data_IF_153477448711
#
_entry.id   IF_153477448711
#
_cell.length_a   1.000
_cell.length_b   1.000
_cell.length_c   1.000
_cell.angle_alpha   90.00
_cell.angle_beta   90.00
_cell.angle_gamma   90.00
#
_symmetry.space_group_name_H-M   'P 1'
#
loop_
_entity.id
_entity.type
_entity.pdbx_description
1 polymer ?
#
# COMPACT_ATOMS: atom_id res chain seq x y z
N UNK A 1 -35.50 -4.98 80.21
CA UNK A 1 -34.66 -5.98 80.54
C UNK A 1 -33.31 -5.82 79.66
N UNK A 2 -32.58 -5.07 80.67
CA UNK A 2 -30.95 -4.83 80.49
C UNK A 2 -30.37 -4.04 79.43
N UNK A 3 -30.05 -2.73 79.27
CA UNK A 3 -28.84 -2.05 80.16
C UNK A 3 -27.83 -2.01 78.94
N UNK A 4 -27.47 -1.26 78.37
CA UNK A 4 -25.99 -0.68 78.50
C UNK A 4 -24.90 -0.97 77.54
N UNK A 5 -23.79 -0.54 77.09
CA UNK A 5 -23.16 0.78 76.75
C UNK A 5 -21.96 0.94 76.47
N UNK A 6 -21.10 1.79 76.12
CA UNK A 6 -19.69 2.36 75.18
C UNK A 6 -18.67 1.42 74.17
N UNK A 7 -18.46 2.75 73.55
CA UNK A 7 -17.34 2.98 72.46
C UNK A 7 -16.35 2.54 72.92
N UNK A 8 -15.68 1.98 72.47
CA UNK A 8 -14.04 2.41 71.92
C UNK A 8 -13.36 2.88 70.56
N UNK A 9 -12.89 3.96 70.64
CA UNK A 9 -11.85 4.33 69.75
C UNK A 9 -10.22 3.49 69.54
N UNK A 10 -9.78 3.00 68.57
CA UNK A 10 -8.74 3.13 68.50
C UNK A 10 -8.20 3.34 66.51
N UNK A 11 -7.75 4.76 67.01
CA UNK A 11 -6.88 4.70 65.96
C UNK A 11 -4.91 4.15 66.06
N UNK A 12 -4.63 3.81 65.36
CA UNK A 12 -3.09 3.34 64.70
C UNK A 12 -3.01 3.19 63.42
N UNK A 13 -2.00 4.52 63.52
CA UNK A 13 -1.27 4.88 62.16
C UNK A 13 -0.13 4.37 62.75
N UNK A 14 0.91 3.99 61.38
CA UNK A 14 2.42 4.00 61.42
C UNK A 14 2.48 2.45 60.83
N UNK A 15 3.33 2.17 59.89
CA UNK A 15 4.80 2.79 58.96
C UNK A 15 4.61 2.27 56.96
N UNK A 16 5.12 3.11 56.55
CA UNK A 16 5.20 2.70 55.11
C UNK A 16 6.16 1.28 55.12
N UNK A 17 6.36 1.09 53.65
CA UNK A 17 7.41 1.33 52.26
C UNK A 17 7.26 -0.18 51.68
N UNK A 18 6.66 0.28 50.36
CA UNK A 18 7.22 -0.69 49.28
C UNK A 18 7.12 -2.49 49.43
N UNK A 19 6.70 -2.84 48.28
CA UNK A 19 7.15 -3.61 46.99
C UNK A 19 5.91 -3.99 46.50
N UNK A 20 6.24 -3.40 44.37
CA UNK A 20 6.37 -3.72 43.20
C UNK A 20 5.33 -4.43 42.86
N UNK A 21 4.54 -3.33 41.91
CA UNK A 21 3.67 -4.45 40.59
C UNK A 21 3.29 -3.26 39.85
N UNK A 22 3.73 -2.27 39.39
CA UNK A 22 2.76 -1.91 38.30
C UNK A 22 2.86 -2.53 37.06
N UNK A 23 1.95 -3.84 36.68
CA UNK A 23 1.67 -4.54 35.88
C UNK A 23 1.49 -3.45 34.25
N UNK A 24 2.63 -2.85 34.11
CA UNK A 24 1.99 -2.36 32.97
C UNK A 24 2.56 -3.40 31.90
N UNK A 25 1.14 -4.38 31.46
CA UNK A 25 0.82 -5.10 30.45
C UNK A 25 1.04 -4.74 29.14
N UNK A 26 2.13 -4.72 28.72
CA UNK A 26 2.50 -4.57 27.26
C UNK A 26 1.07 -5.08 26.32
N UNK A 27 -0.01 -4.39 26.47
CA UNK A 27 -0.81 -5.10 25.46
C UNK A 27 -0.11 -5.70 24.22
N UNK A 28 0.33 -6.42 23.78
CA UNK A 28 0.24 -6.99 22.01
C UNK A 28 -0.55 -6.22 21.35
N UNK A 29 -1.02 -5.63 20.39
CA UNK A 29 -1.77 -5.24 19.99
C UNK A 29 -2.15 -6.32 18.64
N UNK A 30 -3.32 -6.60 19.19
CA UNK A 30 -3.81 -7.53 18.05
C UNK A 30 -4.00 -7.48 16.41
N UNK A 31 -3.17 -8.68 15.90
CA UNK A 31 -3.10 -8.23 14.28
C UNK A 31 -4.38 -8.04 13.81
N UNK A 32 -4.75 -7.35 13.07
CA UNK A 32 -5.99 -7.16 12.07
C UNK A 32 -6.34 -8.50 11.74
N UNK A 33 -7.96 -8.87 11.46
CA UNK A 33 -8.47 -10.29 10.72
C UNK A 33 -8.20 -9.33 9.08
N UNK A 34 -7.82 -10.31 8.35
CA UNK A 34 -8.50 -10.63 7.00
C UNK A 34 -10.16 -10.19 6.39
N UNK A 35 -9.59 -9.98 5.31
CA UNK A 35 -10.90 -9.23 4.29
C UNK A 35 -11.98 -7.89 5.10
N UNK A 36 -11.48 -7.24 6.24
CA UNK A 36 -12.03 -6.42 6.44
C UNK A 36 -11.32 -4.87 6.22
N UNK A 37 -11.81 -4.49 4.97
CA UNK A 37 -11.66 -3.48 3.74
C UNK A 37 -12.96 -3.00 3.16
N UNK A 38 -13.09 -2.11 2.60
CA UNK A 38 -13.90 -1.22 1.66
C UNK A 38 -13.46 -1.32 -0.28
N UNK A 39 -12.29 -1.38 -0.38
CA UNK A 39 -11.79 -1.56 -1.70
C UNK A 39 -10.26 -1.66 -2.01
N UNK A 40 -9.52 -1.71 -3.36
CA UNK A 40 -8.02 -2.36 -3.53
C UNK A 40 -7.73 -0.66 -4.06
N UNK A 41 -6.38 -0.45 -3.76
CA UNK A 41 -5.60 0.49 -4.58
C UNK A 41 -4.54 -0.33 -5.23
N UNK A 42 -4.96 -1.12 -6.67
CA UNK A 42 -3.71 -1.22 -7.55
C UNK A 42 -2.59 -0.26 -8.02
N UNK A 43 -1.66 -0.20 -6.89
CA UNK A 43 -0.56 0.77 -7.14
C UNK A 43 0.25 0.59 -7.83
N UNK A 44 0.72 1.42 -8.90
CA UNK A 44 2.19 1.48 -9.68
C UNK A 44 3.18 2.65 -9.80
N UNK A 45 4.34 2.33 -10.07
CA UNK A 45 5.25 2.72 -9.76
C UNK A 45 6.11 3.45 -10.88
N UNK A 46 6.60 4.79 -10.99
CA UNK A 46 7.41 4.93 -12.07
C UNK A 46 8.89 5.24 -11.77
N UNK A 47 9.74 4.50 -12.16
CA UNK A 47 11.21 4.26 -11.43
C UNK A 47 11.85 5.57 -11.70
N UNK A 48 11.39 6.60 -12.61
CA UNK A 48 12.20 7.95 -12.93
C UNK A 48 11.90 9.16 -11.84
N UNK A 49 10.90 8.92 -11.52
CA UNK A 49 10.29 9.70 -10.16
C UNK A 49 10.53 9.74 -9.04
N UNK A 50 9.79 8.13 -8.80
CA UNK A 50 10.07 7.30 -7.59
C UNK A 50 11.73 7.10 -6.79
N UNK A 51 12.82 7.27 -7.98
CA UNK A 51 14.11 7.36 -7.27
C UNK A 51 14.78 8.42 -7.25
N UNK A 52 13.57 9.62 -7.52
CA UNK A 52 14.28 10.80 -6.71
C UNK A 52 13.71 11.41 -5.25
N UNK A 53 13.44 10.33 -4.90
CA UNK A 53 12.95 10.31 -3.35
C UNK A 53 13.85 9.72 -2.14
N UNK A 54 15.44 10.11 -2.80
CA UNK A 54 16.31 9.81 -1.97
C UNK A 54 16.97 8.93 -1.72
N UNK A 55 16.24 7.90 -2.21
CA UNK A 55 17.14 6.74 -2.75
C UNK A 55 17.79 6.16 -4.18
N UNK A 56 18.93 5.60 -4.68
CA UNK A 56 19.14 5.67 -5.79
C UNK A 56 19.12 4.16 -6.19
N UNK A 57 17.80 3.87 -7.11
CA UNK A 57 17.53 3.12 -7.82
C UNK A 57 18.72 2.09 -8.32
N UNK A 58 18.46 0.93 -8.65
CA UNK A 58 19.35 0.48 -9.93
C UNK A 58 19.31 0.24 -11.06
N UNK A 59 20.15 0.89 -12.05
CA UNK A 59 20.20 0.74 -13.02
C UNK A 59 19.77 -0.27 -14.00
N UNK A 60 19.83 -1.80 -13.63
CA UNK A 60 19.36 -2.93 -14.15
C UNK A 60 17.91 -2.59 -13.78
N UNK A 61 17.34 -2.64 -13.00
CA UNK A 61 15.70 -2.13 -13.14
C UNK A 61 15.19 -0.96 -13.86
N UNK A 62 15.98 -0.27 -14.47
CA UNK A 62 15.46 0.55 -15.69
C UNK A 62 14.51 0.19 -16.14
N UNK A 63 13.15 1.01 -16.30
CA UNK A 63 12.35 0.42 -17.55
C UNK A 63 11.11 1.54 -18.04
N UNK A 64 11.04 1.49 -19.40
CA UNK A 64 9.95 2.60 -19.80
C UNK A 64 8.70 2.63 -19.24
N UNK A 65 8.42 1.71 -18.65
CA UNK A 65 6.65 1.24 -18.26
C UNK A 65 6.97 1.41 -16.57
N UNK A 66 5.33 2.14 -16.23
CA UNK A 66 4.80 1.45 -14.90
C UNK A 66 5.14 -0.13 -14.57
N UNK A 67 5.72 -0.06 -13.21
CA UNK A 67 5.75 -1.61 -12.81
C UNK A 67 4.66 -1.49 -11.55
N UNK A 68 4.47 -2.38 -11.07
CA UNK A 68 3.76 -2.95 -9.82
C UNK A 68 4.54 -2.51 -8.65
N UNK A 69 3.76 -2.06 -7.69
CA UNK A 69 4.46 -1.29 -6.17
C UNK A 69 3.33 -2.45 -5.12
N UNK A 70 2.32 -2.26 -5.62
CA UNK A 70 1.40 -3.30 -4.75
C UNK A 70 -0.42 -3.18 -4.99
N UNK A 71 -0.92 -4.46 -4.09
CA UNK A 71 -2.13 -4.62 -3.81
C UNK A 71 -2.53 -4.13 -2.63
N UNK A 72 -3.08 -3.08 -2.35
CA UNK A 72 -3.54 -2.48 -1.06
C UNK A 72 -4.88 -2.45 -0.36
N UNK A 73 -5.44 -3.26 0.38
CA UNK A 73 -6.92 -3.19 1.24
C UNK A 73 -6.66 -1.62 1.58
N UNK A 74 -7.91 -0.76 1.13
CA UNK A 74 -8.12 0.63 1.60
C UNK A 74 -9.74 0.83 2.14
N UNK A 75 -9.70 1.47 3.16
CA UNK A 75 -11.31 2.02 3.22
C UNK A 75 -11.37 3.73 3.47
N UNK A 76 -12.96 3.72 2.72
CA UNK A 76 -13.48 4.98 2.52
C UNK A 76 -13.19 6.39 3.58
N UNK A 77 -12.81 5.57 4.63
CA UNK A 77 -12.49 6.73 5.63
C UNK A 77 -10.86 6.96 5.86
N UNK A 78 -10.20 6.87 4.73
CA UNK A 78 -8.93 6.65 4.66
C UNK A 78 -7.89 6.08 5.16
N UNK A 79 -8.37 5.09 6.37
CA UNK A 79 -7.65 3.90 7.24
C UNK A 79 -7.52 2.69 6.40
N UNK A 80 -6.54 2.09 6.46
CA UNK A 80 -6.13 0.67 5.69
C UNK A 80 -5.63 -0.24 6.67
N UNK A 81 -5.93 -1.47 6.80
CA UNK A 81 -5.83 -2.79 7.31
C UNK A 81 -4.53 -3.13 7.22
N UNK A 82 -3.69 -3.53 7.91
CA UNK A 82 -2.18 -3.96 7.32
C UNK A 82 -1.70 -5.11 8.42
N UNK A 83 -0.78 -5.48 8.12
CA UNK A 83 -0.29 -7.07 8.84
C UNK A 83 -1.04 -7.85 9.47
N UNK A 84 -2.22 -8.24 8.53
CA UNK A 84 -3.08 -8.67 9.29
C UNK A 84 -2.87 -10.30 9.80
N UNK A 85 -3.74 -11.33 10.12
CA UNK A 85 -3.60 -13.04 10.51
C UNK A 85 -3.76 -13.68 9.41
N UNK A 86 -2.42 -14.40 9.24
CA UNK A 86 -2.70 -15.05 7.93
C UNK A 86 -0.89 -16.09 7.92
N UNK A 87 -1.53 -16.72 6.43
CA UNK A 87 0.18 -17.10 6.62
C UNK A 87 1.48 -16.58 6.28
N UNK A 88 2.74 -16.44 6.43
CA UNK A 88 3.73 -15.81 6.16
C UNK A 88 4.21 -15.92 4.74
N UNK A 89 4.78 -14.85 4.09
CA UNK A 89 5.33 -15.32 3.20
C UNK A 89 6.35 -16.38 2.77
N UNK A 90 5.71 -17.17 1.66
CA UNK A 90 6.80 -18.52 0.88
C UNK A 90 7.47 -18.13 -0.14
N UNK A 91 8.52 -17.76 -0.71
CA UNK A 91 8.83 -17.82 -2.12
C UNK A 91 8.38 -19.30 -3.06
N UNK A 92 8.22 -20.62 -2.26
CA UNK A 92 7.82 -21.43 -2.91
C UNK A 92 6.22 -21.57 -3.62
N UNK A 93 6.17 -21.12 -3.04
CA UNK A 93 4.35 -20.53 -3.09
C UNK A 93 3.90 -19.92 -4.44
N UNK A 94 4.69 -19.20 -4.88
CA UNK A 94 4.97 -18.18 -6.12
C UNK A 94 5.70 -18.45 -7.32
N UNK A 95 6.31 -20.13 -7.16
CA UNK A 95 7.46 -20.33 -8.35
C UNK A 95 7.05 -20.17 -9.76
N UNK A 96 6.00 -20.33 -10.03
CA UNK A 96 5.13 -20.14 -10.98
C UNK A 96 5.07 -19.16 -11.67
N UNK A 97 5.25 -18.15 -11.12
CA UNK A 97 4.96 -16.64 -11.67
C UNK A 97 6.31 -15.62 -11.18
N UNK A 98 7.37 -16.12 -11.13
CA UNK A 98 8.54 -15.55 -10.23
C UNK A 98 9.21 -14.66 -11.58
N UNK A 99 9.00 -15.58 -12.91
CA UNK A 99 9.16 -14.40 -14.51
C UNK A 99 8.28 -13.15 -14.64
N UNK A 100 7.06 -12.99 -14.24
CA UNK A 100 6.07 -11.76 -14.32
C UNK A 100 6.19 -11.05 -13.04
N UNK A 101 6.70 -11.38 -11.97
CA UNK A 101 6.85 -10.64 -10.59
C UNK A 101 8.52 -10.01 -10.64
N UNK A 102 9.35 -10.78 -11.55
CA UNK A 102 10.85 -10.58 -11.57
C UNK A 102 10.76 -9.10 -12.67
N UNK A 103 10.02 -9.15 -13.56
CA UNK A 103 9.89 -8.07 -14.84
C UNK A 103 8.94 -7.25 -14.42
N UNK A 104 8.00 -7.43 -13.51
CA UNK A 104 6.46 -6.35 -13.59
C UNK A 104 6.09 -5.82 -11.99
N UNK A 105 7.01 -6.81 -11.43
CA UNK A 105 6.85 -5.86 -9.58
C UNK A 105 8.15 -6.22 -8.89
N UNK A 106 9.56 -5.41 -9.54
CA UNK A 106 10.51 -5.27 -9.31
C UNK A 106 10.96 -4.65 -8.23
N UNK A 107 11.79 -5.38 -7.12
CA UNK A 107 11.97 -3.95 -6.29
C UNK A 107 12.80 -2.99 -7.06
N UNK A 108 12.92 -1.75 -7.08
CA UNK A 108 13.94 -0.72 -7.63
C UNK A 108 14.95 -0.52 -6.68
N UNK A 109 15.35 -0.73 -5.93
CA UNK A 109 16.86 -0.34 -4.77
C UNK A 109 17.36 -1.91 -4.51
N UNK A 110 16.53 -3.61 -4.73
CA UNK A 110 17.74 -4.43 -4.58
C UNK A 110 17.84 -5.38 -5.39
N UNK A 111 18.51 -6.31 -5.38
CA UNK A 111 18.91 -7.04 -6.90
C UNK A 111 17.91 -8.53 -6.82
N UNK A 112 17.59 -8.65 -5.67
CA UNK A 112 16.52 -9.97 -5.22
C UNK A 112 15.43 -9.00 -4.78
N UNK A 113 13.93 -9.59 -5.51
CA UNK A 113 12.84 -8.76 -5.16
C UNK A 113 12.01 -9.38 -3.97
N UNK A 114 12.84 -10.73 -3.25
CA UNK A 114 11.80 -11.44 -2.22
C UNK A 114 11.39 -10.65 -1.13
N UNK A 115 12.57 -9.41 -0.76
CA UNK A 115 12.33 -8.65 0.58
C UNK A 115 11.02 -7.69 0.35
N UNK A 116 11.50 -7.34 -1.10
CA UNK A 116 10.07 -6.17 -1.18
C UNK A 116 8.47 -7.03 -1.41
N UNK A 117 8.71 -8.01 -2.17
CA UNK A 117 7.19 -9.38 -2.14
C UNK A 117 6.93 -9.80 -0.46
N UNK A 118 7.97 -10.06 -0.11
CA UNK A 118 7.48 -10.21 1.56
C UNK A 118 6.78 -9.37 2.40
N UNK A 119 7.56 -7.90 1.89
CA UNK A 119 6.76 -6.80 2.47
C UNK A 119 5.49 -6.51 2.25
N UNK A 120 5.38 -6.42 0.58
CA UNK A 120 3.90 -6.48 0.23
C UNK A 120 2.99 -7.29 1.01
N UNK A 121 3.12 -8.64 0.80
CA UNK A 121 2.74 -9.75 1.04
C UNK A 121 2.09 -9.87 2.53
N UNK A 122 3.16 -9.34 3.44
CA UNK A 122 3.29 -9.34 4.95
C UNK A 122 2.56 -8.23 4.93
N UNK A 123 2.42 -6.92 4.60
CA UNK A 123 1.28 -5.73 5.24
C UNK A 123 0.41 -5.84 4.61
N UNK A 124 -0.15 -6.34 3.12
CA UNK A 124 -1.17 -5.89 2.67
C UNK A 124 -1.79 -7.05 1.97
N UNK A 125 -0.77 -7.86 1.42
CA UNK A 125 -1.56 -9.45 0.95
C UNK A 125 -1.93 -10.09 1.80
N UNK A 126 -1.59 -10.10 3.54
CA UNK A 126 -2.02 -10.75 4.60
C UNK A 126 -3.81 -10.41 5.19
N UNK A 127 -4.09 -9.45 4.61
CA UNK A 127 -5.48 -8.49 4.56
C UNK A 127 -6.03 -8.75 3.55
N UNK A 128 -6.03 -9.26 2.26
CA UNK A 128 -6.54 -9.62 1.13
C UNK A 128 -7.14 -10.92 1.03
N UNK A 129 -7.45 -11.55 2.29
CA UNK A 129 -7.50 -13.25 1.95
C UNK A 129 -9.18 -12.85 1.68
N UNK A 130 -9.26 -13.06 0.77
CA UNK A 130 -10.99 -12.93 0.94
C UNK A 130 -11.74 -12.59 -0.19
N UNK A 131 -12.24 -13.76 -0.62
CA UNK A 131 -13.38 -13.73 -2.18
C UNK A 131 -12.77 -14.19 -3.02
N UNK A 132 -12.08 -13.47 -4.16
CA UNK A 132 -11.06 -14.15 -5.43
C UNK A 132 -9.41 -14.22 -4.73
N UNK A 133 -9.21 -13.95 -3.92
CA UNK A 133 -7.95 -13.67 -3.19
C UNK A 133 -7.70 -14.58 -2.13
N UNK A 134 -7.83 -15.95 -2.35
CA UNK A 134 -7.61 -17.37 -1.27
C UNK A 134 -6.16 -17.13 -0.84
N UNK A 135 -5.24 -17.09 -1.18
CA UNK A 135 -3.71 -17.38 -0.76
C UNK A 135 -2.82 -15.94 -1.32
N UNK A 136 -1.61 -16.68 -1.03
CA UNK A 136 -0.18 -16.02 -1.36
C UNK A 136 -0.20 -16.21 -3.04
N UNK A 137 -0.59 -16.87 -3.79
CA UNK A 137 -0.75 -17.06 -5.15
C UNK A 137 -1.08 -16.39 -5.97
N UNK A 138 -2.66 -16.23 -5.05
CA UNK A 138 -3.55 -16.05 -5.74
C UNK A 138 -3.28 -14.15 -6.19
N UNK A 139 -3.04 -13.58 -4.75
CA UNK A 139 -2.53 -11.92 -4.40
C UNK A 139 -1.37 -11.40 -5.73
N UNK A 140 -0.28 -12.30 -5.72
CA UNK A 140 0.34 -11.46 -7.01
C UNK A 140 -0.24 -11.85 -8.23
N UNK A 141 -0.94 -13.32 -8.53
CA UNK A 141 -1.30 -13.46 -9.55
C UNK A 141 -2.59 -12.70 -10.49
N UNK A 142 -3.45 -12.25 -9.65
CA UNK A 142 -4.75 -10.93 -9.64
C UNK A 142 -3.42 -9.94 -9.75
N UNK A 143 -2.65 -9.17 -8.91
CA UNK A 143 -1.73 -8.18 -9.72
C UNK A 143 -1.41 -8.07 -10.85
N UNK A 144 -0.58 -8.84 -10.99
CA UNK A 144 -0.03 -9.25 -12.34
C UNK A 144 -1.14 -9.30 -13.52
N UNK A 145 -2.02 -10.08 -13.24
CA UNK A 145 -3.75 -10.00 -14.07
C UNK A 145 -3.83 -8.65 -14.52
N UNK A 146 -3.72 -7.75 -13.56
CA UNK A 146 -4.45 -6.56 -13.39
C UNK A 146 -3.62 -5.94 -14.05
N UNK A 147 -2.08 -5.61 -13.99
CA UNK A 147 -0.95 -5.05 -14.92
C UNK A 147 -1.22 -5.31 -16.26
N UNK A 148 -1.70 -5.98 -16.63
CA UNK A 148 -1.81 -6.70 -18.12
C UNK A 148 -2.82 -6.24 -18.75
N UNK A 149 -4.00 -6.33 -17.95
CA UNK A 149 -5.26 -6.03 -19.01
C UNK A 149 -5.76 -4.30 -18.59
N UNK A 150 -5.00 -3.60 -17.73
CA UNK A 150 -5.05 -2.72 -17.34
C UNK A 150 -3.50 -1.67 -17.12
N UNK A 151 -2.86 -1.66 -18.44
CA UNK A 151 -1.50 -1.05 -18.58
C UNK A 151 -1.14 0.43 -18.92
N UNK A 152 -1.33 1.11 -18.08
CA UNK A 152 -1.70 2.58 -18.04
C UNK A 152 -0.18 3.09 -19.08
N UNK A 153 1.22 2.54 -19.13
CA UNK A 153 1.98 3.32 -20.07
C UNK A 153 1.39 3.28 -21.42
N UNK A 154 0.82 2.05 -21.70
CA UNK A 154 0.36 1.36 -22.87
C UNK A 154 -1.05 3.12 -23.07
N UNK A 155 -2.00 2.71 -22.22
CA UNK A 155 -3.50 3.67 -22.29
C UNK A 155 -2.89 5.25 -22.80
N UNK A 156 -1.98 5.74 -21.78
CA UNK A 156 -1.42 7.20 -22.19
C UNK A 156 -0.80 7.13 -23.19
N UNK A 157 0.12 6.14 -23.98
CA UNK A 157 0.64 6.14 -25.20
C UNK A 157 0.14 6.18 -26.55
N UNK A 158 -1.41 5.88 -26.75
CA UNK A 158 -2.39 5.31 -26.98
C UNK A 158 -3.12 6.73 -27.00
N UNK A 159 -2.87 7.35 -25.86
CA UNK A 159 -3.57 8.90 -25.87
C UNK A 159 -2.50 9.76 -26.48
N UNK A 160 -1.23 9.51 -27.28
CA UNK A 160 -0.25 10.44 -27.52
C UNK A 160 0.52 11.32 -26.04
N UNK A 161 0.03 10.31 -24.65
CA UNK A 161 0.79 11.32 -23.72
C UNK A 161 2.13 10.72 -23.09
N UNK A 162 3.44 11.12 -23.04
CA UNK A 162 4.45 10.11 -22.81
C UNK A 162 5.45 10.61 -22.36
N UNK A 163 6.31 9.86 -21.72
CA UNK A 163 7.37 10.76 -21.00
C UNK A 163 8.07 11.83 -21.37
N UNK A 164 8.28 13.30 -20.57
CA UNK A 164 8.87 13.93 -20.91
C UNK A 164 9.93 14.31 -19.64
N UNK A 165 11.50 14.65 -20.40
CA UNK A 165 12.13 15.25 -18.94
C UNK A 165 11.92 16.73 -18.95
N UNK A 166 11.19 17.69 -19.98
CA UNK A 166 11.08 18.95 -20.47
C UNK A 166 10.08 19.59 -20.82
N UNK A 167 8.72 18.91 -20.97
CA UNK A 167 7.45 19.14 -21.00
C UNK A 167 6.66 18.61 -19.94
N UNK A 168 5.97 19.34 -18.83
CA UNK A 168 5.12 18.79 -18.30
C UNK A 168 3.84 18.47 -18.41
N UNK A 169 3.05 17.51 -18.09
CA UNK A 169 1.61 17.13 -18.40
C UNK A 169 0.66 17.69 -17.77
N UNK A 170 -0.27 18.01 -18.08
CA UNK A 170 -1.26 18.81 -17.13
C UNK A 170 -1.89 17.20 -16.32
N UNK A 171 -2.27 17.64 -15.40
CA UNK A 171 -2.55 16.11 -14.46
C UNK A 171 -4.22 15.80 -14.88
N UNK A 172 -4.95 16.58 -15.08
CA UNK A 172 -6.58 16.28 -15.42
C UNK A 172 -6.50 15.61 -16.81
N UNK A 173 -5.51 15.73 -17.69
CA UNK A 173 -5.69 15.30 -19.28
C UNK A 173 -4.97 13.92 -18.65
N UNK A 174 -3.61 13.72 -18.27
CA UNK A 174 -3.51 12.34 -17.61
C UNK A 174 -4.43 11.56 -17.17
N UNK A 175 -4.88 11.93 -16.01
CA UNK A 175 -5.81 11.00 -15.55
C UNK A 175 -7.25 10.68 -16.56
N UNK A 176 -7.66 11.51 -17.25
CA UNK A 176 -8.64 11.31 -18.39
C UNK A 176 -8.24 10.18 -19.16
N UNK A 177 -6.32 10.36 -19.99
CA UNK A 177 -6.36 9.34 -20.68
C UNK A 177 -6.51 8.00 -19.97
N UNK A 178 -6.33 7.66 -19.12
CA UNK A 178 -6.43 6.74 -18.03
C UNK A 178 -7.84 6.12 -18.06
N UNK A 179 -8.64 7.13 -17.69
CA UNK A 179 -10.23 6.89 -17.35
C UNK A 179 -10.50 6.00 -18.58
N UNK A 180 -10.53 7.07 -19.72
CA UNK A 180 -10.92 6.56 -21.11
C UNK A 180 -10.83 5.50 -21.15
N UNK A 181 -9.15 4.61 -21.17
CA UNK A 181 -8.88 3.55 -21.39
C UNK A 181 -9.58 2.95 -20.09
N UNK A 182 -9.56 2.43 -19.40
CA UNK A 182 -9.96 1.72 -18.08
C UNK A 182 -11.29 1.98 -17.80
N UNK A 183 -12.72 2.84 -18.52
CA UNK A 183 -13.82 3.08 -17.84
C UNK A 183 -14.10 3.52 -16.42
N UNK A 184 -12.34 3.75 -15.58
CA UNK A 184 -12.60 3.95 -14.61
C UNK A 184 -11.40 5.21 -13.82
N UNK A 185 -11.77 6.31 -12.81
CA UNK A 185 -11.31 7.09 -12.66
C UNK A 185 -10.06 6.57 -11.32
N UNK A 186 -8.41 7.07 -12.13
CA UNK A 186 -7.49 6.81 -11.22
C UNK A 186 -7.47 7.35 -10.36
N UNK A 187 -5.95 7.54 -9.45
CA UNK A 187 -5.58 8.54 -8.41
C UNK A 187 -3.89 8.56 -9.46
N UNK A 188 -3.50 9.61 -9.18
CA UNK A 188 -2.27 9.84 -9.18
C UNK A 188 -1.55 10.95 -8.31
N UNK A 189 -0.55 9.88 -7.71
CA UNK A 189 0.11 10.87 -6.91
C UNK A 189 1.59 11.43 -7.36
N UNK A 190 2.03 12.24 -7.16
CA UNK A 190 3.02 13.67 -7.39
C UNK A 190 4.25 13.65 -6.03
N UNK A 191 5.84 13.16 -6.61
CA UNK A 191 6.34 13.86 -5.81
C UNK A 191 7.07 14.85 -6.13
N UNK A 192 7.05 16.15 -4.83
CA UNK A 192 7.54 17.15 -5.88
C UNK A 192 6.49 17.58 -6.92
N UNK A 193 7.00 17.69 -8.19
CA UNK A 193 6.62 18.51 -9.14
C UNK A 193 6.56 17.31 -10.42
N UNK A 194 7.09 15.74 -9.76
CA UNK A 194 6.91 14.97 -10.97
C UNK A 194 6.20 13.76 -10.51
N UNK A 195 5.40 13.01 -11.65
CA UNK A 195 4.27 12.16 -11.21
C UNK A 195 5.27 10.82 -10.84
N UNK A 196 5.06 10.63 -9.70
CA UNK A 196 5.46 9.56 -8.86
C UNK A 196 4.77 7.33 -9.05
N UNK A 197 3.55 7.98 -9.07
CA UNK A 197 3.01 6.58 -8.86
C UNK A 197 1.48 7.04 -9.50
N UNK A 198 0.69 5.55 -9.70
CA UNK A 198 -0.85 5.82 -10.38
C UNK A 198 -1.28 4.86 -9.55
N UNK A 199 -2.52 5.12 -9.16
CA UNK A 199 -3.66 3.92 -8.78
C UNK A 199 -4.76 3.93 -9.47
N UNK A 200 -4.89 2.54 -9.84
CA UNK A 200 -6.48 2.14 -10.32
C UNK A 200 -7.41 1.59 -9.03
N UNK A 201 -8.22 1.91 -8.80
CA UNK A 201 -9.39 0.82 -8.11
C UNK A 201 -10.21 -0.26 -8.37
N UNK A 202 -10.24 -0.97 -7.60
CA UNK A 202 -10.80 -2.00 -7.40
C UNK A 202 -12.18 -2.21 -6.73
N UNK A 203 -13.07 -2.96 -6.83
CA UNK A 203 -14.08 -3.41 -5.75
C UNK A 203 -13.07 -4.54 -4.95
N UNK A 204 -13.77 -5.77 -4.37
CA UNK A 204 -13.30 -7.08 -3.77
C UNK A 204 -13.37 -7.79 -4.57
N UNK A 205 -14.44 -7.62 -5.57
CA UNK A 205 -14.09 -8.86 -6.20
C UNK A 205 -13.26 -9.07 -7.79
N UNK A 206 -12.57 -7.64 -7.48
CA UNK A 206 -11.07 -7.40 -8.24
C UNK A 206 -11.94 -6.55 -9.83
N UNK A 207 -12.91 -6.18 -9.99
CA UNK A 207 -13.07 -5.46 -10.78
C UNK A 207 -13.05 -3.54 -10.25
N UNK A 208 -12.46 -3.11 -11.29
CA UNK A 208 -11.87 -1.81 -11.77
C UNK A 208 -13.27 -0.80 -11.45
N UNK A 209 -13.13 0.06 -10.63
CA UNK A 209 -14.28 1.42 -9.94
C UNK A 209 -13.33 2.60 -10.02
N UNK A 210 -14.14 3.55 -9.79
CA UNK A 210 -14.01 5.10 -9.93
C UNK A 210 -13.01 5.18 -8.60
N UNK A 211 -12.09 5.58 -8.06
CA UNK A 211 -11.19 5.43 -6.96
C UNK A 211 -11.76 6.38 -6.34
N UNK A 212 -12.30 6.17 -4.81
CA UNK A 212 -12.20 6.93 -3.69
C UNK A 212 -11.32 8.21 -3.38
N UNK A 213 -11.09 8.72 -2.28
CA UNK A 213 -10.25 9.54 -2.28
C UNK A 213 -9.20 8.92 -1.30
N UNK A 214 -7.91 8.99 -1.47
CA UNK A 214 -6.85 8.13 -0.97
C UNK A 214 -6.16 8.78 -0.53
N UNK A 215 -4.96 8.39 0.59
CA UNK A 215 -4.48 9.48 1.08
C UNK A 215 -3.20 8.98 0.49
N UNK A 216 -2.13 10.36 0.28
CA UNK A 216 -1.04 10.31 -0.50
C UNK A 216 -0.98 10.35 -1.99
N UNK A 217 -2.37 10.10 -2.54
CA UNK A 217 -2.24 10.33 -3.94
C UNK A 217 -2.80 11.77 -4.00
N UNK A 218 -1.82 12.92 -4.48
CA UNK A 218 -2.31 14.19 -4.66
C UNK A 218 -0.96 14.90 -5.61
N UNK A 219 -1.54 15.97 -6.08
CA UNK A 219 -0.19 16.51 -6.75
C UNK A 219 -0.61 18.17 -6.68
N UNK A 220 0.26 18.88 -5.87
CA UNK A 220 0.39 20.13 -5.40
C UNK A 220 0.02 21.09 -6.77
N UNK A 221 0.15 20.84 -7.87
CA UNK A 221 0.21 21.74 -9.53
C UNK A 221 -0.61 21.19 -10.04
N UNK A 222 -1.48 21.42 -11.05
CA UNK A 222 -1.75 21.17 -12.55
C UNK A 222 -1.56 20.33 -13.47
N UNK A 223 0.14 20.75 -13.10
CA UNK A 223 0.75 20.23 -14.25
C UNK A 223 1.83 19.28 -13.15
N UNK A 224 2.58 18.53 -13.82
CA UNK A 224 3.39 17.36 -13.17
C UNK A 224 4.39 17.12 -14.59
N UNK A 225 5.63 16.82 -14.24
CA UNK A 225 6.92 16.70 -14.99
C UNK A 225 6.38 14.64 -15.51
N UNK A 226 6.53 13.69 -15.90
CA UNK A 226 6.38 12.30 -16.57
C UNK A 226 7.87 12.12 -16.80
N UNK A 227 8.80 11.99 -16.35
CA UNK A 227 10.33 12.29 -16.36
C UNK A 227 10.51 10.69 -17.49
N UNK A 228 11.45 10.75 -18.20
CA UNK A 228 12.05 9.70 -19.45
C UNK A 228 13.04 9.23 -18.42
N UNK A 229 14.11 9.96 -17.99
CA UNK A 229 15.17 9.24 -17.38
C UNK A 229 15.65 9.98 -16.37
N UNK A 230 16.67 8.88 -15.65
CA UNK A 230 16.84 8.83 -14.06
C UNK A 230 18.21 10.36 -13.81
N UNK A 231 16.96 11.58 -13.54
CA UNK A 231 17.65 12.77 -13.34
C UNK A 231 18.54 12.39 -11.97
N UNK A 232 19.87 12.88 -11.77
CA UNK A 232 20.72 12.47 -10.54
C UNK A 232 20.38 13.86 -9.45
#
# INVERSE_FOLDING_TARGET
>A
MKFKLLTLFIVVLLLASNCCGSHHGKGSKRKAEPGEFDFYLFVTQWIYSYCTQGQKCLPSKIRSAFTIHGLWPNNNNGTYPSFCKGASYSSSAIQDILVELDQDWPSLFALNNNDFWDHEWTKHGTCSVVGPITDQYDYFAASIKTLYNHNITLALEESNIYPSDTQPVNIQSFSDAIQHSFNAKPLVQCYKENISQVALCMDKDLNLIDCPPAKGFTCQSSSAYWPSTLHK
#
